data_IF_414617958425
#
_entry.id   IF_414617958425
#
_cell.length_a   1.000
_cell.length_b   1.000
_cell.length_c   1.000
_cell.angle_alpha   90.00
_cell.angle_beta   90.00
_cell.angle_gamma   90.00
#
_symmetry.space_group_name_H-M   'P 1'
#
loop_
_entity.id
_entity.type
_entity.pdbx_description
1 polymer ?
#
# COMPACT_ATOMS: atom_id res chain seq x y z
N UNK A 1 -10.30 16.21 -3.51
CA UNK A 1 -9.58 15.00 -2.46
C UNK A 1 -8.68 14.90 -3.45
N UNK A 2 -7.33 14.31 -2.51
CA UNK A 2 -6.04 13.81 -3.45
C UNK A 2 -6.14 12.35 -3.86
N UNK A 3 -6.03 11.88 -4.84
CA UNK A 3 -5.80 10.51 -5.37
C UNK A 3 -4.64 9.78 -5.10
N UNK A 4 -4.17 8.78 -5.49
CA UNK A 4 -2.96 8.16 -5.30
C UNK A 4 -2.34 8.25 -6.28
N UNK A 5 -1.09 8.31 -6.81
CA UNK A 5 0.03 8.64 -7.65
C UNK A 5 0.95 8.10 -7.79
N UNK A 6 1.31 7.39 -9.03
CA UNK A 6 2.43 6.18 -9.38
C UNK A 6 3.23 7.21 -10.05
N UNK A 7 4.87 7.06 -9.14
CA UNK A 7 6.18 7.83 -9.92
C UNK A 7 6.92 7.11 -9.87
N UNK A 8 7.22 6.91 -11.03
CA UNK A 8 8.59 6.01 -11.54
C UNK A 8 10.02 6.62 -11.56
N UNK A 9 11.09 6.64 -10.61
CA UNK A 9 12.48 6.91 -10.44
C UNK A 9 13.26 6.40 -11.88
N UNK A 10 14.16 7.35 -12.27
CA UNK A 10 15.39 6.62 -12.69
C UNK A 10 16.55 5.72 -12.18
N UNK A 11 16.79 4.62 -12.40
CA UNK A 11 17.61 3.93 -12.37
C UNK A 11 18.78 3.57 -12.73
N UNK A 12 19.98 3.73 -12.04
CA UNK A 12 21.46 3.63 -12.85
C UNK A 12 21.74 2.30 -12.40
N UNK A 13 22.49 1.98 -13.84
CA UNK A 13 23.23 0.80 -13.20
C UNK A 13 24.72 0.76 -14.10
N UNK A 14 25.48 0.26 -13.26
CA UNK A 14 26.76 0.25 -13.79
C UNK A 14 26.98 -1.32 -13.27
N UNK A 15 28.72 -1.85 -13.25
CA UNK A 15 29.41 -2.72 -12.89
C UNK A 15 29.26 -2.93 -11.11
N UNK A 16 29.26 -2.22 -10.35
CA UNK A 16 28.54 -2.17 -8.89
C UNK A 16 27.20 -2.79 -8.72
N UNK A 17 26.34 -2.52 -9.76
CA UNK A 17 24.90 -3.20 -9.35
C UNK A 17 23.95 -1.85 -9.88
N UNK A 18 22.92 -0.83 -8.83
CA UNK A 18 21.59 -0.45 -9.75
C UNK A 18 21.67 1.11 -8.32
N UNK A 19 21.67 2.12 -8.77
CA UNK A 19 21.33 3.11 -7.74
C UNK A 19 20.37 3.70 -8.43
N UNK A 20 19.49 4.24 -7.25
CA UNK A 20 17.96 5.16 -7.73
C UNK A 20 18.28 5.95 -6.70
N UNK A 21 18.32 7.42 -6.77
CA UNK A 21 17.93 8.01 -5.62
C UNK A 21 16.39 8.32 -5.17
N UNK A 22 16.42 8.32 -4.18
CA UNK A 22 14.85 8.82 -3.20
C UNK A 22 14.75 9.96 -3.08
N UNK A 23 14.61 10.53 -4.75
CA UNK A 23 14.06 11.94 -4.48
C UNK A 23 12.75 12.07 -4.37
N UNK A 24 12.23 12.46 -3.44
CA UNK A 24 10.85 12.75 -3.68
C UNK A 24 10.89 14.39 -4.60
N UNK A 25 10.46 14.02 -6.10
CA UNK A 25 10.40 14.79 -6.70
C UNK A 25 8.21 15.78 -6.16
N UNK A 26 8.49 16.73 -5.78
CA UNK A 26 7.73 17.30 -5.48
C UNK A 26 7.49 17.99 -7.12
N UNK A 27 6.68 18.60 -7.81
CA UNK A 27 6.58 19.25 -8.53
C UNK A 27 6.04 20.36 -8.25
N UNK A 28 6.93 21.10 -8.27
CA UNK A 28 6.66 22.73 -6.91
C UNK A 28 5.36 23.46 -7.25
N UNK A 29 4.64 23.24 -8.81
CA UNK A 29 3.66 23.99 -8.93
C UNK A 29 2.08 24.09 -8.64
N UNK A 30 1.73 22.67 -7.99
CA UNK A 30 0.51 22.08 -7.32
C UNK A 30 0.23 21.43 -6.33
N UNK A 31 1.61 21.25 -5.48
CA UNK A 31 1.42 20.14 -4.55
C UNK A 31 1.81 20.82 -3.49
N UNK A 32 1.69 21.81 -2.86
CA UNK A 32 2.50 22.41 -1.65
C UNK A 32 1.61 22.24 -0.32
N UNK A 33 0.87 21.82 -0.68
CA UNK A 33 -0.37 20.45 0.74
C UNK A 33 0.27 19.21 0.73
N UNK A 34 0.93 18.61 0.04
CA UNK A 34 2.08 17.80 -0.23
C UNK A 34 3.17 17.81 0.68
N UNK A 35 3.60 18.20 1.04
CA UNK A 35 4.65 18.34 1.64
C UNK A 35 4.35 17.92 2.99
N UNK A 36 4.94 16.96 3.37
CA UNK A 36 4.51 16.00 4.77
C UNK A 36 5.74 16.00 5.44
N UNK A 37 6.15 16.31 6.68
CA UNK A 37 7.35 16.18 7.49
C UNK A 37 6.99 14.08 7.88
N UNK A 38 7.79 13.21 7.24
CA UNK A 38 8.08 12.09 7.13
C UNK A 38 8.42 12.06 8.07
N UNK A 39 8.17 11.37 9.66
CA UNK A 39 8.38 11.11 10.71
C UNK A 39 9.10 9.78 11.49
N UNK A 40 8.65 8.68 10.30
CA UNK A 40 9.23 7.35 10.18
C UNK A 40 9.47 6.85 9.14
N UNK A 41 10.42 6.30 9.05
CA UNK A 41 10.75 5.10 7.76
C UNK A 41 10.72 3.21 8.07
N UNK A 42 10.11 2.76 7.94
CA UNK A 42 9.93 1.25 7.99
C UNK A 42 10.77 0.47 6.60
N UNK A 43 11.17 -0.53 6.57
CA UNK A 43 11.57 -1.66 6.11
C UNK A 43 10.66 -2.61 6.24
N UNK A 44 10.38 -3.42 4.84
CA UNK A 44 9.80 -4.89 5.14
C UNK A 44 11.03 -5.99 4.04
N UNK A 45 11.21 -6.74 4.71
CA UNK A 45 12.27 -7.90 4.25
C UNK A 45 11.44 -8.93 4.39
N UNK A 46 10.98 -9.23 2.83
CA UNK A 46 9.97 -10.31 2.08
C UNK A 46 10.75 -11.69 1.62
N UNK A 47 11.59 -12.75 2.30
CA UNK A 47 12.20 -13.78 1.99
C UNK A 47 11.64 -14.86 0.56
N UNK A 48 10.27 -14.65 0.95
CA UNK A 48 9.83 -15.52 -0.17
C UNK A 48 8.43 -14.19 -1.16
N UNK A 49 8.01 -14.89 -2.13
CA UNK A 49 7.29 -14.59 -2.82
C UNK A 49 5.71 -14.84 -2.84
N UNK A 50 4.54 -14.10 -2.71
CA UNK A 50 3.24 -14.45 -2.16
C UNK A 50 3.49 -13.97 -0.76
N UNK A 51 4.19 -13.23 -0.06
CA UNK A 51 3.73 -12.43 1.21
C UNK A 51 3.49 -11.65 1.19
N UNK A 52 2.33 -11.72 1.95
CA UNK A 52 1.52 -10.50 2.12
C UNK A 52 0.89 -9.72 3.36
N UNK A 53 1.28 -8.28 3.53
CA UNK A 53 1.10 -7.60 4.33
C UNK A 53 -0.57 -6.69 4.23
N UNK A 54 -1.38 -6.46 5.34
CA UNK A 54 -2.39 -5.55 4.97
C UNK A 54 -3.83 -6.78 4.37
N UNK A 55 -4.66 -5.68 4.79
CA UNK A 55 -5.06 -3.99 4.59
C UNK A 55 -5.07 -3.42 5.98
N UNK A 56 -3.78 -2.52 5.77
CA UNK A 56 -3.57 -1.50 7.19
C UNK A 56 -3.67 -0.42 6.78
N UNK A 57 -4.45 0.35 8.12
CA UNK A 57 -5.17 1.91 8.34
C UNK A 57 -5.00 2.15 9.56
N UNK A 58 -5.19 3.55 9.80
CA UNK A 58 -5.21 4.20 10.98
C UNK A 58 -6.05 5.12 11.03
N UNK A 59 -7.20 5.58 11.88
CA UNK A 59 -8.59 6.20 11.92
C UNK A 59 -7.88 7.38 12.61
N UNK A 60 -8.54 8.63 12.69
CA UNK A 60 -8.26 9.96 12.66
C UNK A 60 -7.78 9.85 14.66
N UNK A 61 -7.13 10.37 15.24
CA UNK A 61 -6.31 11.52 14.65
C UNK A 61 -4.69 11.06 14.00
N UNK A 62 -4.67 9.67 13.98
CA UNK A 62 -3.46 8.93 13.78
C UNK A 62 -3.30 8.81 12.80
N UNK A 63 -4.64 8.89 11.35
CA UNK A 63 -4.33 8.68 9.98
C UNK A 63 -3.22 9.03 9.24
N UNK A 64 -2.29 7.99 8.75
CA UNK A 64 -1.80 7.59 7.92
C UNK A 64 -1.44 8.37 6.16
N UNK A 65 -0.48 9.13 6.16
CA UNK A 65 -0.22 8.98 4.42
C UNK A 65 0.84 8.20 4.24
N UNK A 66 1.65 7.07 3.37
CA UNK A 66 2.70 6.65 3.34
C UNK A 66 3.24 6.60 2.19
N UNK A 67 4.26 6.77 1.74
CA UNK A 67 5.31 6.84 0.64
C UNK A 67 5.83 5.46 0.40
N UNK A 68 5.08 4.69 -0.31
CA UNK A 68 5.81 2.94 -0.65
C UNK A 68 6.75 3.27 -1.36
N UNK A 69 8.25 2.45 -1.33
CA UNK A 69 9.52 2.15 -2.27
C UNK A 69 9.71 0.96 -2.37
N UNK A 70 9.95 0.25 -3.52
CA UNK A 70 10.12 -0.62 -3.85
C UNK A 70 11.80 -0.95 -4.15
N UNK A 71 12.30 -1.41 -2.91
CA UNK A 71 14.29 -1.35 -3.22
C UNK A 71 14.57 -2.45 -3.84
N UNK A 72 13.87 -3.78 -3.68
CA UNK A 72 14.53 -4.73 -4.52
C UNK A 72 13.22 -5.78 -4.59
N UNK A 73 13.37 -6.32 -5.88
CA UNK A 73 12.16 -7.24 -6.16
C UNK A 73 10.94 -6.59 -6.88
N UNK A 74 9.80 -6.90 -6.98
CA UNK A 74 8.42 -6.59 -7.18
C UNK A 74 7.30 -6.90 -6.25
N UNK A 75 6.17 -5.90 -6.54
CA UNK A 75 4.94 -6.05 -5.52
C UNK A 75 3.97 -5.88 -6.14
N UNK A 76 2.55 -6.28 -6.24
CA UNK A 76 1.31 -5.68 -6.35
C UNK A 76 0.49 -5.29 -5.24
N UNK A 77 0.69 -4.13 -5.10
CA UNK A 77 -0.04 -3.13 -4.25
C UNK A 77 -1.29 -2.56 -4.36
N UNK A 78 -2.17 -2.81 -3.24
CA UNK A 78 -3.18 -2.33 -3.83
C UNK A 78 -4.06 -1.51 -2.21
N UNK A 79 -4.84 -0.32 -2.58
CA UNK A 79 -5.43 0.33 -1.73
C UNK A 79 -7.14 0.52 -1.99
N UNK A 80 -7.73 0.54 -0.80
CA UNK A 80 -8.96 0.82 -1.02
C UNK A 80 -9.76 2.16 0.18
N UNK A 81 -10.01 3.33 -1.02
CA UNK A 81 -10.72 4.13 -0.47
C UNK A 81 -11.43 4.24 0.60
N UNK A 82 -11.38 4.72 2.32
CA UNK A 82 -12.15 4.43 3.42
C UNK A 82 -12.41 5.52 3.59
N UNK A 83 -12.03 6.81 2.97
CA UNK A 83 -12.01 8.72 3.72
C UNK A 83 -14.22 8.71 3.51
N UNK A 84 -15.12 8.79 4.30
CA UNK A 84 -16.08 8.77 4.80
C UNK A 84 -17.18 9.66 3.56
N UNK A 85 -16.02 10.88 3.53
CA UNK A 85 -16.67 12.11 2.45
C UNK A 85 -16.14 12.08 1.10
N UNK A 86 -15.53 10.77 0.70
CA UNK A 86 -14.71 10.84 -0.70
C UNK A 86 -16.21 10.24 -1.99
N UNK A 87 -15.86 11.20 -2.80
CA UNK A 87 -16.86 10.49 -3.92
C UNK A 87 -16.56 8.88 -4.09
N UNK A 88 -15.19 8.89 -4.29
CA UNK A 88 -14.25 7.19 -4.33
C UNK A 88 -14.68 6.47 -3.23
N UNK A 89 -15.45 6.51 -2.48
CA UNK A 89 -15.96 5.64 -1.25
C UNK A 89 -15.82 4.44 -1.37
N UNK A 90 -14.67 3.50 -1.16
CA UNK A 90 -14.64 2.03 -1.34
C UNK A 90 -14.49 1.52 -2.95
N UNK A 91 -13.59 2.53 -3.72
CA UNK A 91 -13.08 2.14 -4.78
C UNK A 91 -11.85 1.65 -4.51
N UNK A 92 -11.24 0.65 -5.16
CA UNK A 92 -9.74 0.18 -5.17
C UNK A 92 -8.80 0.44 -6.67
N UNK A 93 -8.02 0.71 -6.23
CA UNK A 93 -7.00 0.64 -6.71
C UNK A 93 -5.63 -0.55 -6.79
N UNK A 94 -5.21 -0.83 -8.10
CA UNK A 94 -3.89 -1.34 -7.84
C UNK A 94 -3.17 -1.31 -8.48
N UNK A 95 -1.70 -1.53 -8.32
CA UNK A 95 -0.56 -1.21 -8.75
C UNK A 95 0.79 -2.10 -8.81
N UNK A 96 0.97 -2.55 -10.36
CA UNK A 96 1.98 -2.96 -9.88
C UNK A 96 3.48 -2.18 -10.01
N UNK A 97 4.41 -2.23 -9.14
CA UNK A 97 5.19 -1.76 -8.56
C UNK A 97 6.62 -3.21 -8.63
N UNK A 98 8.04 -2.47 -9.17
CA UNK A 98 8.84 -2.92 -9.23
C UNK A 98 10.42 -2.21 -8.79
N UNK A 99 10.92 -2.68 -8.81
CA UNK A 99 12.72 -1.64 -8.05
C UNK A 99 12.12 -0.55 -8.61
N UNK A 100 12.74 0.66 -7.67
CA UNK A 100 13.01 2.36 -7.94
C UNK A 100 11.60 2.68 -8.25
N UNK A 101 10.45 2.04 -8.15
CA UNK A 101 9.13 2.66 -8.10
C UNK A 101 8.77 3.44 -6.65
N UNK A 102 7.80 4.54 -6.67
CA UNK A 102 7.37 4.79 -5.79
C UNK A 102 5.62 4.83 -5.68
N UNK A 103 5.13 5.15 -4.95
CA UNK A 103 3.58 5.00 -4.73
C UNK A 103 3.45 5.96 -3.26
N UNK A 104 2.68 7.25 -3.81
CA UNK A 104 1.97 8.19 -2.55
C UNK A 104 1.18 7.49 -2.11
N UNK A 105 0.76 7.16 -1.01
CA UNK A 105 -0.41 6.55 -0.74
C UNK A 105 -1.24 7.40 0.66
N UNK A 106 -2.49 8.56 -0.24
CA UNK A 106 -2.90 9.75 0.79
C UNK A 106 -3.23 8.91 2.57
N UNK A 107 -3.26 9.90 3.38
CA UNK A 107 -3.80 9.48 4.71
C UNK A 107 -5.69 9.17 4.13
N UNK A 108 -6.03 7.59 4.99
CA UNK A 108 -8.11 7.84 5.01
C UNK A 108 -7.74 6.60 4.00
N UNK A 109 -6.81 5.64 3.48
CA UNK A 109 -6.41 4.29 2.48
C UNK A 109 -6.66 3.71 2.92
N UNK A 110 -7.03 2.40 3.47
CA UNK A 110 -6.73 1.04 3.25
C UNK A 110 -5.14 0.53 2.31
N UNK A 111 -4.20 -0.12 3.13
CA UNK A 111 -3.41 -0.36 2.28
C UNK A 111 -2.54 -1.59 2.67
N UNK A 112 -2.34 -2.40 1.13
CA UNK A 112 -1.81 -3.79 1.53
C UNK A 112 -0.66 -3.95 -0.12
N UNK A 113 -0.11 -4.72 0.11
CA UNK A 113 0.92 -5.29 -0.67
C UNK A 113 0.91 -6.68 -0.90
N UNK A 114 1.15 -7.70 -1.67
CA UNK A 114 1.92 -9.22 -2.08
C UNK A 114 2.94 -8.73 -3.01
N UNK A 115 3.95 -9.56 -2.49
CA UNK A 115 5.10 -9.88 -3.32
C UNK A 115 5.01 -10.81 -4.07
N UNK A 116 5.50 -10.63 -5.88
CA UNK A 116 5.69 -10.96 -6.89
C UNK A 116 7.10 -12.22 -7.21
N UNK A 117 8.58 -11.98 -6.32
CA UNK A 117 9.29 -12.73 -6.15
C UNK A 117 10.41 -12.82 -4.90
N UNK A 118 10.93 -13.12 -4.64
CA UNK A 118 11.69 -14.13 -3.74
C UNK A 118 12.59 -12.66 -3.46
N UNK A 119 12.73 -12.58 -1.83
CA UNK A 119 13.92 -11.77 -1.34
C UNK A 119 13.09 -10.12 -1.45
N UNK A 120 12.10 -10.02 -1.66
CA UNK A 120 11.29 -8.29 -1.96
C UNK A 120 11.75 -7.50 -0.71
N UNK A 121 12.34 -6.27 -1.01
CA UNK A 121 12.65 -5.33 -0.06
C UNK A 121 11.11 -3.93 -0.29
N UNK A 122 10.76 -3.99 0.93
CA UNK A 122 9.62 -2.85 0.75
C UNK A 122 10.57 -1.44 1.38
N UNK A 123 10.44 0.08 1.50
CA UNK A 123 10.57 0.84 2.22
C UNK A 123 9.13 1.44 2.30
N UNK A 124 8.93 2.09 3.22
CA UNK A 124 8.00 3.43 3.57
C UNK A 124 7.90 4.08 4.61
N UNK A 125 7.59 5.24 4.04
CA UNK A 125 7.63 6.30 4.91
C UNK A 125 5.85 6.69 5.69
N UNK A 126 5.93 7.19 6.55
CA UNK A 126 4.48 7.81 7.63
C UNK A 126 4.83 9.38 7.81
N UNK A 127 3.53 9.72 7.81
CA UNK A 127 4.01 11.47 8.53
C UNK A 127 2.71 11.08 9.97
N UNK A 128 2.33 10.28 9.70
CA UNK A 128 1.91 10.48 11.65
C UNK A 128 2.45 9.21 12.44
N UNK A 129 2.82 9.18 13.72
CA UNK A 129 2.93 8.21 14.50
C UNK A 129 1.99 7.05 14.52
N UNK A 130 2.30 5.94 14.50
CA UNK A 130 1.87 4.15 14.95
C UNK A 130 1.08 4.44 16.38
N UNK A 131 -0.20 4.31 16.38
CA UNK A 131 -0.75 4.20 17.36
C UNK A 131 -1.86 3.01 17.42
N UNK A 132 -1.65 1.69 18.32
CA UNK A 132 -1.90 0.33 17.97
C UNK A 132 -3.66 0.20 18.19
N UNK A 133 -4.21 1.43 19.04
CA UNK A 133 -5.52 1.97 19.87
C UNK A 133 -6.26 2.31 18.56
N UNK A 134 -5.45 3.16 17.15
CA UNK A 134 -6.43 3.80 16.30
C UNK A 134 -6.32 2.32 14.98
N UNK A 135 -4.89 1.48 14.69
CA UNK A 135 -4.66 0.91 13.82
C UNK A 135 -6.19 -0.28 13.62
N UNK A 136 -6.44 -0.63 12.60
CA UNK A 136 -7.04 -1.25 11.83
C UNK A 136 -6.51 -1.89 10.51
N UNK A 137 -7.42 -3.54 10.65
CA UNK A 137 -7.15 -4.21 9.18
C UNK A 137 -8.46 -4.26 8.68
N UNK A 138 -8.48 -4.57 7.35
CA UNK A 138 -9.20 -5.07 6.38
C UNK A 138 -8.86 -6.19 5.66
N UNK A 139 -9.28 -7.42 5.55
CA UNK A 139 -9.33 -8.44 5.28
C UNK A 139 -9.04 -8.27 3.69
N UNK A 140 -7.54 -9.15 2.83
CA UNK A 140 -7.53 -8.51 1.38
C UNK A 140 -8.39 -9.29 0.58
N UNK A 141 -8.65 -10.75 1.42
CA UNK A 141 -9.36 -11.46 0.14
C UNK A 141 -10.78 -11.46 0.25
N UNK A 142 -11.19 -10.50 1.04
CA UNK A 142 -12.56 -9.93 0.73
C UNK A 142 -12.94 -9.06 -0.32
N UNK A 143 -11.99 -8.45 -0.93
CA UNK A 143 -11.73 -7.47 -1.95
C UNK A 143 -11.82 -8.27 -3.44
N UNK A 144 -12.64 -8.40 -4.00
CA UNK A 144 -12.93 -9.20 -5.14
C UNK A 144 -11.85 -8.77 -6.17
N UNK A 145 -12.40 -7.48 -6.69
CA UNK A 145 -11.05 -6.89 -7.56
C UNK A 145 -9.88 -7.39 -7.34
N UNK A 146 -9.03 -7.37 -6.16
CA UNK A 146 -8.06 -7.99 -5.82
C UNK A 146 -7.94 -9.05 -5.71
N UNK A 147 -8.17 -9.72 -5.31
CA UNK A 147 -8.60 -11.21 -5.64
C UNK A 147 -8.54 -11.25 -7.53
N UNK A 148 -9.58 -11.58 -7.87
CA UNK A 148 -9.16 -11.25 -9.35
C UNK A 148 -8.18 -10.85 -10.03
N UNK A 149 -7.45 -9.85 -9.56
CA UNK A 149 -6.33 -9.14 -10.33
C UNK A 149 -5.27 -10.21 -10.03
N UNK A 150 -5.08 -10.50 -8.67
CA UNK A 150 -4.13 -11.78 -8.46
C UNK A 150 -3.97 -12.78 -9.41
N UNK A 151 -5.56 -13.61 -9.75
CA UNK A 151 -5.42 -14.58 -10.45
C UNK A 151 -5.63 -14.64 -11.72
N UNK A 152 -5.65 -13.12 -12.38
CA UNK A 152 -5.63 -13.12 -13.78
C UNK A 152 -4.21 -12.60 -14.03
N UNK A 153 -2.94 -12.23 -12.70
CA UNK A 153 -1.66 -11.88 -13.36
C UNK A 153 -0.60 -12.88 -12.46
N UNK A 154 -0.94 -13.29 -11.82
CA UNK A 154 -0.15 -14.48 -10.89
C UNK A 154 -0.57 -15.47 -11.64
N UNK A 155 0.78 -16.11 -12.62
CA UNK A 155 0.25 -17.87 -12.81
C UNK A 155 0.44 -19.02 -11.73
N UNK A 156 -0.32 -20.07 -11.67
CA UNK A 156 -0.46 -20.65 -10.53
C UNK A 156 -1.04 -19.92 -9.41
N UNK A 157 -1.45 -18.65 -9.11
CA UNK A 157 -2.31 -17.78 -7.56
C UNK A 157 -3.16 -18.97 -6.98
N UNK A 158 -2.67 -18.82 -5.63
CA UNK A 158 -3.45 -20.01 -4.93
C UNK A 158 -3.79 -18.87 -3.64
N UNK A 159 -4.51 -17.97 -3.26
CA UNK A 159 -5.05 -17.63 -1.87
C UNK A 159 -4.81 -18.61 -0.97
N UNK A 160 -4.98 -20.07 -0.49
CA UNK A 160 -4.31 -20.59 0.25
C UNK A 160 -2.52 -20.67 0.30
N UNK A 161 -1.85 -20.61 -0.21
CA UNK A 161 -0.75 -20.49 -0.42
C UNK A 161 0.06 -18.73 -0.15
N UNK A 162 -0.49 -17.81 0.37
CA UNK A 162 -0.61 -16.37 0.52
C UNK A 162 0.49 -16.97 1.83
N UNK A 163 0.92 -16.16 2.16
CA UNK A 163 2.07 -16.33 3.31
C UNK A 163 1.71 -14.97 4.09
N UNK A 164 0.67 -14.72 5.07
CA UNK A 164 0.41 -13.69 5.76
C UNK A 164 -0.08 -14.54 7.40
N UNK A 165 0.08 -13.10 7.86
CA UNK A 165 0.45 -13.16 9.66
C UNK A 165 -1.42 -13.33 10.09
N UNK A 166 -0.94 -14.02 11.11
CA UNK A 166 -2.25 -14.47 12.21
C UNK A 166 -3.24 -13.25 12.17
N UNK A 167 -2.80 -11.96 12.61
CA UNK A 167 -3.58 -10.82 12.87
C UNK A 167 -4.29 -10.76 11.63
N UNK A 168 -3.76 -10.80 10.18
CA UNK A 168 -4.35 -10.38 9.31
C UNK A 168 -5.42 -10.84 8.34
N UNK A 169 -5.56 -12.52 9.20
CA UNK A 169 -6.81 -13.44 8.90
C UNK A 169 -7.79 -13.08 9.52
N UNK A 170 -7.68 -12.68 10.89
CA UNK A 170 -8.81 -12.49 11.72
C UNK A 170 -8.99 -10.72 11.86
N UNK A 171 -9.46 -10.42 10.07
CA UNK A 171 -9.94 -8.99 10.72
C UNK A 171 -10.81 -8.68 9.86
N UNK A 172 -12.08 -7.49 9.67
CA UNK A 172 -13.46 -7.38 9.31
C UNK A 172 -12.64 -6.89 7.69
N UNK A 173 -14.05 -7.93 7.37
CA UNK A 173 -14.34 -7.60 5.62
C UNK A 173 -14.40 -6.91 4.94
N UNK A 174 -14.13 -6.56 4.30
CA UNK A 174 -14.58 -5.39 2.92
C UNK A 174 -15.84 -4.60 2.73
N UNK A 175 -16.95 -5.70 2.57
CA UNK A 175 -17.86 -5.61 2.94
C UNK A 175 -18.36 -5.17 4.29
N UNK A 176 -18.09 -5.64 5.19
CA UNK A 176 -18.42 -5.27 6.31
C UNK A 176 -18.12 -3.59 6.72
N UNK A 177 -16.50 -3.30 6.43
CA UNK A 177 -16.35 -1.67 6.36
C UNK A 177 -16.71 -1.09 5.21
N UNK A 178 -17.00 -1.01 4.14
CA UNK A 178 -17.93 -0.34 3.10
C UNK A 178 -19.62 0.13 3.56
N UNK A 179 -20.34 -0.98 3.95
CA UNK A 179 -21.11 -0.74 4.89
C UNK A 179 -21.57 0.24 6.01
N UNK A 180 -20.26 -0.41 6.88
CA UNK A 180 -20.20 1.51 8.30
C UNK A 180 -20.59 2.58 7.67
N UNK A 181 -20.17 2.63 5.98
CA UNK A 181 -20.37 4.44 6.20
C UNK A 181 -21.35 4.54 6.03
N UNK A 182 -22.62 3.65 5.23
CA UNK A 182 -23.98 3.89 4.33
C UNK A 182 -24.70 3.81 5.43
N UNK A 183 -24.48 3.66 6.78
CA UNK A 183 -25.23 3.53 7.86
C UNK A 183 -25.31 4.95 8.90
N UNK A 184 -24.51 5.31 8.24
CA UNK A 184 -23.65 6.51 9.06
C UNK A 184 -24.32 7.77 8.53
N UNK A 185 -24.69 7.71 7.38
CA UNK A 185 -25.78 8.92 7.01
C UNK A 185 -27.24 9.51 7.88
#
# INVERSE_FOLDING_TARGET
>A
MEKPELNQNPVFIDNRGTFAPLQLKYNDKNQSHLIKDWIQSNVSVNPHKHTLRGLHYQIEPYAQAKLIKVISGAIIDFIVDIRPRSEDYGSVHIFDLKQSDELLVPAGFAHGFITIEDNTVVQYLVDNRYSPASERSMLWSSVDEVVKYLNDNINEFNTESVLISPKDKECQTYQEKIAEYKFAK
#
